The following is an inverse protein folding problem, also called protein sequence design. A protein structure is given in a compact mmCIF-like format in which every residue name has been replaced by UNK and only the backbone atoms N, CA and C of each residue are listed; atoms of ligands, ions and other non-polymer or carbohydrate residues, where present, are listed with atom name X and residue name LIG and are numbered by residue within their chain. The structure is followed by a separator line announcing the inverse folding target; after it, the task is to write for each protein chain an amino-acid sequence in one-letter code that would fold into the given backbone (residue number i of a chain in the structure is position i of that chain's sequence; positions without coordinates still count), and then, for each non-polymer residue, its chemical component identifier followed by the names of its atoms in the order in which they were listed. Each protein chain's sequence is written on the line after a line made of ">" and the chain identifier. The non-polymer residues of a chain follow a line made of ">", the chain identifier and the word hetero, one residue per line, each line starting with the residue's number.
data_IF_827970798299
#
_entry.id   IF_827970798299
#
_cell.length_a   1.000
_cell.length_b   1.000
_cell.length_c   1.000
_cell.angle_alpha   90.00
_cell.angle_beta   90.00
_cell.angle_gamma   90.00
#
_symmetry.space_group_name_H-M   'P 1'
#
loop_
_entity.id
_entity.type
_entity.pdbx_description
1 polymer ?
#
# COMPACT_ATOMS: atom_id res chain seq x y z
N UNK A 1 12.47 -9.55 6.20
CA UNK A 1 14.19 -10.00 5.06
C UNK A 1 15.04 -8.67 4.36
N UNK A 2 13.83 -7.08 4.18
CA UNK A 2 14.46 -6.04 3.99
C UNK A 2 14.97 -5.43 4.76
N UNK A 3 15.13 -5.57 5.98
CA UNK A 3 15.83 -4.83 7.29
C UNK A 3 17.28 -5.74 7.25
N UNK A 4 17.35 -7.15 7.16
CA UNK A 4 18.63 -7.58 6.77
C UNK A 4 19.18 -7.05 5.63
N UNK A 5 18.83 -6.72 4.29
CA UNK A 5 19.23 -5.89 2.96
C UNK A 5 19.76 -4.55 3.67
N UNK A 6 18.94 -4.19 4.19
CA UNK A 6 19.34 -3.02 4.96
C UNK A 6 20.40 -2.34 5.57
N UNK A 7 20.32 -3.87 6.65
CA UNK A 7 21.91 -3.60 7.89
C UNK A 7 22.76 -4.35 6.63
N UNK A 8 22.65 -5.05 6.31
CA UNK A 8 23.71 -5.71 5.15
C UNK A 8 24.15 -4.33 4.01
N UNK A 9 23.63 -3.54 3.49
CA UNK A 9 24.15 -2.09 3.03
C UNK A 9 24.62 -1.28 3.80
N UNK A 10 24.02 -1.22 4.65
CA UNK A 10 24.76 -0.20 6.16
C UNK A 10 26.17 -0.60 6.59
N UNK A 11 26.29 -1.58 7.14
CA UNK A 11 27.64 -2.11 7.12
C UNK A 11 28.79 -2.01 6.11
N UNK A 12 28.03 -2.22 4.97
CA UNK A 12 29.16 -2.14 3.50
C UNK A 12 29.61 -0.81 3.45
N UNK A 13 28.73 -0.21 3.65
CA UNK A 13 28.69 1.99 3.64
C UNK A 13 29.63 2.66 4.71
N UNK A 14 29.25 1.74 6.12
CA UNK A 14 30.05 2.26 7.12
C UNK A 14 31.09 1.96 7.65
N UNK A 15 31.55 0.57 7.10
CA UNK A 15 33.26 -0.24 7.65
C UNK A 15 33.61 -0.96 6.46
N UNK A 16 34.48 -0.85 6.50
CA UNK A 16 36.19 -1.22 6.04
C UNK A 16 35.65 -3.05 5.96
N UNK A 17 35.64 -3.60 4.41
CA UNK A 17 35.08 -5.03 4.20
C UNK A 17 36.53 -5.37 5.00
N UNK A 18 36.52 -6.44 5.37
CA UNK A 18 37.63 -7.20 5.92
C UNK A 18 37.68 -8.86 5.34
N UNK A 19 36.32 -9.09 4.90
CA UNK A 19 36.87 -10.96 3.97
C UNK A 19 35.53 -11.57 4.74
N UNK A 20 34.75 -12.72 3.68
CA UNK A 20 33.96 -13.47 3.85
C UNK A 20 33.61 -14.49 5.35
N UNK A 21 32.64 -14.54 6.36
CA UNK A 21 32.76 -15.61 7.32
C UNK A 21 32.54 -17.50 6.33
N UNK A 22 33.19 -17.89 7.09
CA UNK A 22 32.90 -19.85 6.89
C UNK A 22 32.10 -19.99 7.02
N UNK A 23 30.92 -20.61 6.36
CA UNK A 23 29.77 -21.38 7.37
C UNK A 23 28.01 -20.98 6.58
N UNK A 24 27.46 -20.72 6.46
CA UNK A 24 25.81 -20.87 5.94
C UNK A 24 25.98 -20.16 5.27
N UNK A 25 26.22 -18.93 4.71
CA UNK A 25 26.60 -17.98 3.55
C UNK A 25 27.65 -18.34 2.45
N UNK A 26 28.67 -18.80 2.91
CA UNK A 26 30.05 -18.63 2.41
C UNK A 26 30.87 -20.08 2.69
N UNK A 27 31.35 -20.63 1.62
CA UNK A 27 32.63 -21.77 1.78
C UNK A 27 33.48 -21.53 2.54
N UNK A 28 34.29 -22.28 2.51
CA UNK A 28 35.82 -22.06 2.92
C UNK A 28 36.71 -21.34 1.84
N UNK A 29 36.28 -21.67 0.81
CA UNK A 29 36.70 -20.76 -0.33
C UNK A 29 36.14 -19.27 -0.79
N UNK A 30 35.25 -18.80 0.27
CA UNK A 30 34.62 -18.23 -0.24
C UNK A 30 33.47 -17.56 -1.19
N UNK A 31 32.97 -19.04 -1.61
CA UNK A 31 32.10 -18.95 -2.71
C UNK A 31 30.87 -18.83 -1.85
N UNK A 32 29.88 -18.33 -2.36
CA UNK A 32 28.43 -18.34 -1.80
C UNK A 32 27.83 -19.62 -2.13
N UNK A 33 27.02 -20.27 -1.10
CA UNK A 33 26.63 -21.43 -0.49
C UNK A 33 24.59 -21.31 -1.47
N UNK A 34 24.15 -22.71 -1.51
CA UNK A 34 23.02 -22.36 -2.11
C UNK A 34 21.98 -21.92 -1.30
N UNK A 35 22.03 -21.97 0.23
CA UNK A 35 21.41 -20.81 1.73
C UNK A 35 21.63 -19.28 1.19
N UNK A 36 22.41 -18.32 0.59
CA UNK A 36 22.84 -17.51 0.16
C UNK A 36 22.04 -17.25 -0.77
N UNK A 37 22.44 -17.78 -1.56
CA UNK A 37 21.34 -17.49 -2.99
C UNK A 37 19.90 -17.33 -2.93
N UNK A 38 19.49 -18.29 -2.30
CA UNK A 38 18.45 -18.47 -1.73
C UNK A 38 17.50 -17.06 -0.57
N UNK A 39 18.32 -16.96 -0.18
CA UNK A 39 17.91 -15.35 0.97
C UNK A 39 18.09 -14.25 -0.40
N UNK A 40 19.19 -14.30 -0.54
CA UNK A 40 18.99 -12.81 -1.68
C UNK A 40 17.85 -13.32 -2.49
N UNK A 41 17.47 -14.12 -3.30
CA UNK A 41 15.88 -14.63 -3.72
C UNK A 41 14.89 -13.49 -2.90
N UNK A 42 14.94 -13.96 -1.92
CA UNK A 42 13.58 -13.76 -0.85
C UNK A 42 14.04 -12.61 -0.38
N UNK A 43 15.30 -11.72 -0.19
CA UNK A 43 15.57 -10.05 -0.13
C UNK A 43 14.95 -9.63 -1.57
N UNK A 44 15.03 -10.20 -2.82
CA UNK A 44 14.50 -9.44 -3.68
C UNK A 44 12.87 -9.00 -4.14
N UNK A 45 12.31 -10.59 -3.80
CA UNK A 45 10.95 -10.48 -3.50
C UNK A 45 10.48 -9.58 -2.96
N UNK A 46 10.85 -9.27 -1.87
CA UNK A 46 10.49 -8.75 -0.51
C UNK A 46 10.74 -7.17 -0.84
N UNK A 47 11.93 -6.82 -1.60
CA UNK A 47 12.16 -5.39 -2.46
C UNK A 47 10.77 -4.99 -3.87
N UNK A 48 10.32 -5.95 -4.12
CA UNK A 48 9.86 -6.10 -5.49
C UNK A 48 7.76 -5.71 -4.40
N UNK A 49 7.99 -6.67 -3.63
CA UNK A 49 6.63 -6.66 -2.76
C UNK A 49 6.21 -5.45 -2.09
N UNK A 50 7.48 -4.81 -1.30
CA UNK A 50 7.29 -3.45 -0.89
C UNK A 50 7.65 -2.03 -1.98
N UNK A 51 7.70 -2.20 -3.18
CA UNK A 51 7.51 -1.13 -4.22
C UNK A 51 6.37 -1.52 -5.00
N UNK A 52 5.57 -2.77 -4.69
CA UNK A 52 4.15 -2.47 -5.44
C UNK A 52 2.93 -2.00 -4.49
N UNK A 53 3.27 -2.32 -3.13
CA UNK A 53 2.53 -1.98 -2.10
C UNK A 53 2.77 -0.65 -2.29
N UNK A 54 4.06 0.05 -2.40
CA UNK A 54 3.47 1.81 -2.51
C UNK A 54 3.25 2.27 -3.27
N UNK A 55 3.43 1.77 -4.71
CA UNK A 55 2.63 2.20 -5.88
C UNK A 55 1.55 1.85 -5.65
N UNK A 56 0.82 0.93 -5.28
CA UNK A 56 -0.76 0.75 -4.67
C UNK A 56 -0.92 2.05 -3.69
N UNK A 57 -0.36 2.19 -2.42
CA UNK A 57 -0.36 3.23 -1.84
C UNK A 57 -1.36 4.18 -2.52
N UNK A 58 -0.03 4.77 -3.72
CA UNK A 58 0.46 6.07 -4.56
C UNK A 58 -0.98 6.22 -5.27
N UNK A 59 -1.72 4.97 -5.57
CA UNK A 59 -2.80 5.09 -6.63
C UNK A 59 -3.69 5.16 -5.92
N UNK A 60 -3.89 4.50 -4.84
CA UNK A 60 -5.19 4.28 -4.02
C UNK A 60 -4.68 4.77 -2.48
N UNK A 61 -4.86 6.06 -2.21
CA UNK A 61 -4.55 6.75 -0.59
C UNK A 61 -4.90 6.37 0.34
N UNK A 62 -4.65 5.96 1.60
CA UNK A 62 -5.69 5.88 2.45
C UNK A 62 -6.65 6.78 2.76
N UNK A 63 -7.60 7.29 2.86
CA UNK A 63 -9.03 8.42 3.36
C UNK A 63 -8.06 8.52 4.74
N UNK A 64 -8.29 10.03 5.10
CA UNK A 64 -8.46 10.42 6.52
C UNK A 64 -9.78 9.50 7.25
N UNK A 65 -9.72 9.59 8.52
CA UNK A 65 -10.44 8.83 9.55
C UNK A 65 -10.63 9.65 10.50
N UNK A 66 -11.20 10.02 10.94
CA UNK A 66 -12.39 10.37 12.88
C UNK A 66 -13.29 9.17 13.19
N UNK A 67 -13.52 9.30 14.47
CA UNK A 67 -14.69 8.48 14.90
C UNK A 67 -14.53 9.15 16.35
N UNK A 68 -15.95 9.52 16.44
CA UNK A 68 -16.65 10.58 17.69
C UNK A 68 -17.85 9.11 18.27
N UNK A 69 -17.78 8.91 19.72
CA UNK A 69 -18.88 8.37 20.30
C UNK A 69 -20.64 9.25 19.25
N UNK A 70 -20.53 10.68 18.88
CA UNK A 70 -22.01 11.03 19.11
C UNK A 70 -22.48 10.46 17.17
N UNK A 71 -21.20 10.81 16.73
CA UNK A 71 -21.11 11.13 15.19
C UNK A 71 -20.37 9.55 14.53
N UNK A 72 -20.35 8.79 15.27
CA UNK A 72 -19.57 7.51 14.58
C UNK A 72 -18.07 7.78 13.46
N UNK A 73 -18.04 7.01 13.00
CA UNK A 73 -16.68 7.35 11.82
C UNK A 73 -17.31 7.97 11.00
N UNK A 74 -15.99 9.29 10.73
CA UNK A 74 -15.97 10.24 8.94
C UNK A 74 -15.14 9.90 8.92
N UNK A 75 -15.02 9.60 6.92
CA UNK A 75 -13.64 9.05 6.27
C UNK A 75 -13.98 10.49 5.40
N UNK A 76 -12.35 11.29 5.26
CA UNK A 76 -12.65 11.74 3.97
C UNK A 76 -11.00 12.39 3.68
N UNK A 77 -11.13 12.77 1.81
CA UNK A 77 -10.34 13.06 1.17
C UNK A 77 -10.05 14.37 0.91
N UNK A 78 -8.24 14.66 1.24
CA UNK A 78 -7.95 16.10 0.79
C UNK A 78 -6.63 15.99 -0.20
N UNK A 79 -6.18 17.28 -0.40
CA UNK A 79 -4.48 16.42 -0.88
C UNK A 79 -4.10 16.00 -0.13
N UNK A 80 -4.06 15.77 1.06
CA UNK A 80 -2.92 15.24 1.85
C UNK A 80 -4.14 14.22 2.86
N UNK A 81 -4.08 12.64 2.37
CA UNK A 81 -4.84 11.86 2.83
C UNK A 81 -3.80 10.19 2.90
N UNK A 82 -3.92 9.63 3.98
CA UNK A 82 -2.57 8.44 4.36
C UNK A 82 -1.70 8.79 4.21
N UNK A 83 -0.78 10.06 4.67
CA UNK A 83 0.24 10.38 4.18
C UNK A 83 1.06 10.44 2.81
N UNK A 84 0.34 11.00 1.89
CA UNK A 84 0.17 11.08 0.44
C UNK A 84 -0.26 12.92 0.32
N UNK A 85 0.85 13.39 -0.71
CA UNK A 85 0.56 14.64 -1.09
C UNK A 85 0.16 14.50 -2.15
N UNK A 86 -0.60 15.48 -2.57
CA UNK A 86 -1.50 14.89 -4.18
C UNK A 86 -2.62 16.52 -4.62
N UNK A 87 -2.33 16.81 -6.08
CA UNK A 87 -2.61 18.38 -6.68
C UNK A 87 -4.26 17.62 -6.66
N UNK A 88 -4.86 16.81 -6.65
CA UNK A 88 -6.45 16.04 -6.61
C UNK A 88 -7.12 16.03 -4.83
N UNK A 89 -7.92 16.23 -4.84
CA UNK A 89 -8.65 16.03 -3.38
C UNK A 89 -9.51 14.55 -3.59
N UNK A 90 -10.13 14.11 -4.15
CA UNK A 90 -10.53 12.92 -4.37
C UNK A 90 -11.98 12.60 -3.98
N UNK A 91 -12.91 11.33 -3.72
CA UNK A 91 -13.65 10.74 -2.88
C UNK A 91 -13.31 9.87 -2.54
N UNK A 92 -14.00 9.58 -1.06
CA UNK A 92 -13.68 8.31 -0.21
C UNK A 92 -14.24 6.61 -1.20
N UNK A 93 -13.66 6.02 -1.34
CA UNK A 93 -14.35 4.72 -1.72
C UNK A 93 -14.02 3.37 -1.05
N UNK A 94 -14.28 2.43 -0.60
CA UNK A 94 -14.51 1.36 -0.03
C UNK A 94 -13.57 0.40 -1.31
N UNK A 95 -12.25 0.16 -0.77
CA UNK A 95 -11.73 -0.31 -1.29
C UNK A 95 -11.45 -2.22 -1.30
N UNK A 96 -11.61 -3.18 -1.80
CA UNK A 96 -11.26 -4.61 -1.41
C UNK A 96 -10.08 -5.05 -2.42
N UNK A 97 -9.09 -6.01 -1.40
CA UNK A 97 -7.63 -6.79 -1.33
C UNK A 97 -8.69 -7.82 -2.31
N UNK A 98 -8.03 -8.08 -3.22
CA UNK A 98 -8.33 -9.41 -4.14
C UNK A 98 -8.24 -10.77 -3.16
N UNK A 99 -9.84 -11.01 -2.98
CA UNK A 99 -9.81 -12.30 -2.30
C UNK A 99 -10.07 -11.99 -0.48
N UNK A 100 -10.12 -10.54 -0.24
CA UNK A 100 -10.61 -9.89 1.11
C UNK A 100 -12.08 -10.07 1.38
N UNK A 101 -12.73 -9.93 2.30
CA UNK A 101 -14.34 -10.10 2.50
C UNK A 101 -14.20 -8.88 3.05
N UNK A 102 -12.86 -7.91 3.98
CA UNK A 102 -12.92 -6.31 4.35
C UNK A 102 -12.74 -5.58 3.67
N UNK A 103 -12.67 -4.36 3.64
CA UNK A 103 -12.35 -3.29 2.41
C UNK A 103 -11.46 -2.39 3.79
N UNK A 104 -11.07 -1.19 2.90
CA UNK A 104 -10.46 -0.63 3.71
C UNK A 104 -10.73 1.14 2.79
N UNK A 105 -10.99 2.10 3.31
CA UNK A 105 -10.94 3.36 3.07
C UNK A 105 -9.59 3.98 1.78
N UNK A 106 -10.23 4.50 0.41
CA UNK A 106 -9.23 4.92 -0.27
C UNK A 106 -9.58 6.11 -0.97
N UNK A 107 -8.96 7.30 -0.97
CA UNK A 107 -9.12 8.34 -2.05
C UNK A 107 -9.16 8.14 -3.55
N UNK A 108 -10.03 8.42 -4.25
CA UNK A 108 -10.40 8.22 -6.16
C UNK A 108 -10.16 9.29 -6.55
N UNK A 109 -9.50 9.54 -7.72
CA UNK A 109 -9.96 10.50 -8.48
C UNK A 109 -10.58 10.34 -9.66
N UNK A 110 -11.73 10.92 -9.33
CA UNK A 110 -12.99 11.00 -10.55
C UNK A 110 -13.00 11.40 -11.77
N UNK A 111 -12.12 12.22 -11.99
CA UNK A 111 -11.79 12.80 -13.55
C UNK A 111 -10.76 12.15 -14.05
N UNK A 112 -9.86 11.43 -13.01
CA UNK A 112 -8.47 10.50 -14.05
C UNK A 112 -9.45 9.44 -14.28
N UNK A 113 -10.04 8.88 -13.49
CA UNK A 113 -10.89 7.64 -13.51
C UNK A 113 -12.37 7.41 -14.09
N UNK A 114 -12.47 8.53 -15.21
CA UNK A 114 -13.44 8.61 -16.09
C UNK A 114 -13.74 7.35 -17.19
N UNK A 115 -13.00 6.58 -16.82
CA UNK A 115 -13.16 5.12 -17.78
C UNK A 115 -13.80 3.67 -16.72
N UNK A 116 -14.34 4.25 -15.39
CA UNK A 116 -15.08 3.43 -14.74
C UNK A 116 -16.26 4.11 -14.21
N UNK A 117 -17.03 4.66 -15.06
CA UNK A 117 -18.45 4.90 -14.67
C UNK A 117 -19.01 5.17 -16.35
N UNK A 118 -20.22 4.05 -16.30
CA UNK A 118 -21.30 3.95 -15.64
C UNK A 118 -22.44 2.84 -16.61
N UNK A 119 -23.34 1.75 -16.15
CA UNK A 119 -24.25 3.00 -15.69
C UNK A 119 -25.40 2.57 -14.84
N UNK A 120 -26.47 3.37 -14.06
CA UNK A 120 -27.53 2.95 -13.96
C UNK A 120 -28.69 2.01 -13.30
N UNK A 121 -27.87 1.25 -12.29
CA UNK A 121 -28.71 0.64 -11.72
C UNK A 121 -27.41 0.43 -10.22
N UNK A 122 -27.96 1.04 -9.18
CA UNK A 122 -28.28 0.98 -7.89
C UNK A 122 -27.10 0.65 -6.96
N UNK A 123 -26.24 -0.09 -7.09
CA UNK A 123 -24.39 -0.20 -6.56
C UNK A 123 -23.41 -0.63 -7.33
N UNK A 124 -22.99 0.95 -7.67
CA UNK A 124 -21.71 0.69 -8.35
C UNK A 124 -20.46 -0.06 -8.03
N UNK A 125 -20.06 -1.01 -8.24
CA UNK A 125 -18.95 -2.03 -8.43
C UNK A 125 -18.46 -1.81 -9.44
N UNK A 126 -16.81 -1.19 -9.18
CA UNK A 126 -15.83 -0.74 -10.96
C UNK A 126 -14.87 -1.67 -10.36
N UNK A 127 -14.52 -2.75 -10.45
CA UNK A 127 -13.31 -3.75 -10.11
C UNK A 127 -13.87 -3.97 -8.33
N UNK A 128 -12.77 -3.69 -7.76
CA UNK A 128 -12.63 -3.49 -6.27
C UNK A 128 -13.14 -2.57 -5.45
N UNK A 129 -13.75 -1.44 -5.99
CA UNK A 129 -14.12 -0.39 -5.71
C UNK A 129 -15.69 -0.40 -5.07
N UNK A 130 -16.00 0.15 -4.34
CA UNK A 130 -17.37 0.13 -3.96
C UNK A 130 -17.58 1.55 -2.86
N UNK A 131 -18.93 2.72 -3.93
CA UNK A 131 -19.10 3.81 -2.61
C UNK A 131 -19.52 3.66 -1.54
N UNK A 132 -19.78 4.56 -0.92
CA UNK A 132 -20.21 3.83 0.60
C UNK A 132 -21.62 4.51 0.73
N UNK A 133 -22.51 3.67 1.08
CA UNK A 133 -23.78 4.05 1.80
C UNK A 133 -24.06 5.01 2.00
N UNK A 134 -25.06 5.56 1.90
CA UNK A 134 -25.73 7.32 2.13
C UNK A 134 -24.59 8.49 1.87
N UNK A 135 -23.58 8.41 0.92
CA UNK A 135 -22.70 9.38 0.59
C UNK A 135 -22.98 9.81 -0.55
N UNK A 136 -23.00 10.90 -1.51
CA UNK A 136 -22.95 11.36 -2.24
C UNK A 136 -21.80 11.03 -2.92
N UNK A 137 -21.99 10.94 -4.30
CA UNK A 137 -20.67 10.16 -5.25
C UNK A 137 -19.39 10.99 -5.36
N UNK A 138 -19.75 12.32 -5.25
CA UNK A 138 -18.62 13.41 -5.41
C UNK A 138 -18.48 13.58 -4.24
N UNK A 139 -19.21 13.60 -3.19
CA UNK A 139 -18.35 14.11 -1.45
C UNK A 139 -17.20 13.43 -1.41
N UNK A 140 -16.54 14.77 -1.62
CA UNK A 140 -15.21 14.26 -0.50
C UNK A 140 -15.10 13.88 0.80
N UNK A 141 -16.40 14.06 1.46
CA UNK A 141 -16.13 13.65 3.05
C UNK A 141 -18.13 12.49 2.98
N UNK A 142 -17.66 11.62 4.07
CA UNK A 142 -18.56 10.52 4.07
C UNK A 142 -18.86 10.45 5.43
N UNK A 143 -19.66 9.73 5.70
CA UNK A 143 -19.76 9.66 7.63
C UNK A 143 -20.30 8.38 7.47
N UNK A 144 -20.09 7.38 8.38
CA UNK A 144 -20.12 5.98 8.11
C UNK A 144 -20.42 5.03 9.57
N UNK A 145 -22.11 4.92 9.23
CA UNK A 145 -22.50 4.08 10.80
C UNK A 145 -22.45 2.72 10.57
N UNK A 146 -21.96 2.09 11.95
CA UNK A 146 -21.55 0.99 11.78
C UNK A 146 -22.50 0.11 12.58
#
# INVERSE_FOLDING_TARGET
>A
LRSLSDWLKFYQKEYIFKGKVVGRFYNEHGIPTAYYHRVQLRVEEAERDEKDKNRYKLMFPPCNVEWTPEEGSRVWCSKRSGGVERDWVGVPRKLYEPGADTFRCACINISEQSQVIAPETGKVRSGNLEEYEDCHPKSTTCYVHH
#
